data_IF_055564481599
#
_entry.id   IF_055564481599
#
_cell.length_a   1.000
_cell.length_b   1.000
_cell.length_c   1.000
_cell.angle_alpha   90.00
_cell.angle_beta   90.00
_cell.angle_gamma   90.00
#
_symmetry.space_group_name_H-M   'P 1'
#
loop_
_entity.id
_entity.type
_entity.pdbx_description
1 polymer ?
#
# COMPACT_ATOMS: atom_id res chain seq x y z
N UNK A 1 12.15 -14.64 -5.39
CA UNK A 1 11.07 -14.14 -5.27
C UNK A 1 9.98 -15.84 -5.80
N UNK A 2 9.89 -16.53 -4.71
CA UNK A 2 9.29 -18.12 -4.51
C UNK A 2 8.38 -18.30 -3.41
N UNK A 3 8.24 -17.42 -2.31
CA UNK A 3 7.53 -17.83 -1.12
C UNK A 3 6.18 -18.25 -1.63
N UNK A 4 5.57 -17.73 -2.65
CA UNK A 4 3.98 -17.78 -2.72
C UNK A 4 3.53 -18.29 -3.82
N UNK A 5 4.66 -18.69 -4.47
CA UNK A 5 4.10 -19.62 -5.63
C UNK A 5 3.52 -20.79 -5.41
N UNK A 6 2.20 -20.99 -5.44
CA UNK A 6 1.51 -21.84 -5.49
C UNK A 6 0.87 -22.36 -4.17
N UNK A 7 0.91 -21.52 -3.55
CA UNK A 7 0.24 -21.42 -2.38
C UNK A 7 -0.76 -20.55 -2.00
N UNK A 8 -2.06 -20.73 -1.48
CA UNK A 8 -2.81 -19.50 -1.36
C UNK A 8 -1.98 -18.79 0.26
N UNK A 9 -1.84 -17.52 0.65
CA UNK A 9 -1.12 -16.91 1.29
C UNK A 9 -2.10 -15.86 1.58
N UNK A 10 -2.20 -15.38 3.08
CA UNK A 10 -2.56 -14.41 3.87
C UNK A 10 -1.56 -13.40 4.24
N UNK A 11 -1.64 -12.21 3.51
CA UNK A 11 -0.62 -11.23 3.76
C UNK A 11 -1.52 -9.83 4.99
N UNK A 12 -0.87 -9.90 6.00
CA UNK A 12 -1.11 -8.49 6.77
C UNK A 12 -0.12 -7.78 6.64
N UNK A 13 -0.01 -6.46 5.77
CA UNK A 13 0.69 -5.39 5.35
C UNK A 13 0.19 -4.37 5.46
N UNK A 14 1.29 -3.44 6.01
CA UNK A 14 1.08 -1.93 6.31
C UNK A 14 1.74 -1.11 5.28
N UNK A 15 2.68 -2.03 4.24
CA UNK A 15 3.21 -1.30 3.08
C UNK A 15 2.32 -1.35 1.76
N UNK A 16 1.80 -0.58 1.09
CA UNK A 16 1.06 -0.14 -0.01
C UNK A 16 1.67 -0.90 -1.23
N UNK A 17 3.36 -0.96 -1.26
CA UNK A 17 3.72 -1.88 -2.20
C UNK A 17 3.98 -3.43 -2.17
N UNK A 18 3.27 -3.88 -1.22
CA UNK A 18 3.06 -4.91 -0.50
C UNK A 18 1.35 -5.65 -0.88
N UNK A 19 0.56 -4.75 -0.24
CA UNK A 19 -0.61 -4.88 -0.73
C UNK A 19 -1.48 -4.74 -2.57
N UNK A 20 -0.52 -3.97 -2.80
CA UNK A 20 -0.77 -3.63 -4.18
C UNK A 20 -0.39 -5.06 -5.47
N UNK A 21 0.11 -5.96 -4.99
CA UNK A 21 0.75 -6.68 -5.42
C UNK A 21 -0.18 -7.65 -4.91
N UNK A 22 -0.74 -7.93 -4.15
CA UNK A 22 -2.09 -9.06 -3.90
C UNK A 22 -3.37 -9.64 -5.02
N UNK A 23 -3.61 -10.34 -5.23
CA UNK A 23 -4.53 -11.27 -6.01
C UNK A 23 -5.84 -10.59 -5.58
N UNK A 24 -6.13 -10.51 -4.36
CA UNK A 24 -7.35 -10.09 -3.58
C UNK A 24 -7.42 -9.26 -2.17
N UNK A 25 -7.64 -8.20 -2.24
CA UNK A 25 -7.06 -7.14 -1.37
C UNK A 25 -8.25 -7.26 -0.36
N UNK A 26 -8.28 -7.58 0.76
CA UNK A 26 -9.87 -7.43 2.14
C UNK A 26 -9.69 -6.17 3.18
N UNK A 27 -10.53 -5.30 2.86
CA UNK A 27 -10.32 -3.98 3.92
C UNK A 27 -11.36 -4.71 5.33
N UNK A 28 -10.55 -4.00 6.57
CA UNK A 28 -11.11 -4.53 7.81
C UNK A 28 -11.42 -3.47 8.43
N UNK A 29 -12.65 -3.53 8.97
CA UNK A 29 -13.37 -1.53 9.71
C UNK A 29 -14.08 -2.21 10.55
N UNK A 30 -13.89 -2.16 11.94
CA UNK A 30 -14.87 -2.17 13.35
C UNK A 30 -14.98 -3.92 13.21
N UNK A 31 -14.07 -4.91 12.78
CA UNK A 31 -14.16 -5.95 12.66
C UNK A 31 -14.73 -7.04 11.19
N UNK A 32 -15.19 -6.35 10.92
CA UNK A 32 -15.84 -6.68 9.47
C UNK A 32 -15.39 -6.19 8.22
N UNK A 33 -15.40 -7.17 6.98
CA UNK A 33 -15.02 -6.64 5.77
C UNK A 33 -16.08 -5.57 5.18
N UNK A 34 -15.12 -3.98 5.40
CA UNK A 34 -16.11 -2.94 4.69
C UNK A 34 -16.23 -2.95 2.63
N UNK A 35 -14.60 -3.77 2.17
CA UNK A 35 -14.35 -3.61 1.06
C UNK A 35 -13.66 -5.03 0.44
N UNK A 36 -14.01 -5.46 -0.53
CA UNK A 36 -13.34 -6.75 -1.01
C UNK A 36 -12.75 -6.31 -2.96
N UNK A 37 -11.92 -6.64 -2.88
CA UNK A 37 -12.03 -7.01 -5.11
C UNK A 37 -10.28 -6.73 -4.65
N UNK A 38 -9.90 -6.68 -5.97
CA UNK A 38 -8.66 -6.17 -6.89
C UNK A 38 -8.50 -4.81 -6.47
N UNK A 39 -6.69 -4.66 -6.38
CA UNK A 39 -6.45 -3.20 -6.44
C UNK A 39 -7.22 -2.10 -7.21
N UNK A 40 -7.03 -2.37 -8.82
CA UNK A 40 -7.66 -1.83 -9.45
C UNK A 40 -9.38 -1.52 -9.14
N UNK A 41 -9.82 -2.41 -8.71
CA UNK A 41 -11.68 -2.19 -8.53
C UNK A 41 -12.04 -1.24 -7.36
N UNK A 42 -10.84 -1.71 -6.75
CA UNK A 42 -10.71 -0.84 -5.44
C UNK A 42 -10.88 0.56 -5.33
N UNK A 43 -9.83 1.00 -6.32
CA UNK A 43 -9.35 2.24 -6.58
C UNK A 43 -10.34 2.83 -7.62
N UNK A 44 -10.90 2.21 -7.99
CA UNK A 44 -12.48 2.68 -9.05
C UNK A 44 -13.51 2.93 -7.70
N UNK A 45 -13.64 2.41 -6.84
CA UNK A 45 -14.83 2.57 -6.14
C UNK A 45 -14.69 3.75 -5.17
N UNK A 46 -13.51 4.03 -5.38
CA UNK A 46 -13.37 5.24 -4.45
C UNK A 46 -13.26 5.42 -3.18
N UNK A 47 -13.57 4.20 -2.28
CA UNK A 47 -13.97 3.69 -0.82
C UNK A 47 -12.78 4.15 0.07
N UNK A 48 -13.13 3.31 1.66
CA UNK A 48 -12.21 3.47 2.12
C UNK A 48 -10.56 2.81 1.95
N UNK A 49 -10.29 1.89 0.94
CA UNK A 49 -8.76 1.50 0.83
C UNK A 49 -8.51 2.86 -0.95
N UNK A 50 -9.42 3.44 -0.72
CA UNK A 50 -8.52 4.60 -1.94
C UNK A 50 -8.07 5.78 -1.00
N UNK A 51 -8.93 6.30 -0.38
CA UNK A 51 -8.34 7.09 0.86
C UNK A 51 -7.46 6.83 1.83
N UNK A 52 -6.94 5.56 1.79
CA UNK A 52 -5.32 4.81 2.69
C UNK A 52 -4.69 5.36 1.92
N UNK A 53 -4.72 4.53 0.76
CA UNK A 53 -4.13 4.88 -0.89
C UNK A 53 -3.28 5.93 -0.77
N UNK A 54 -4.64 6.73 -1.30
CA UNK A 54 -3.93 8.20 -1.68
C UNK A 54 -2.80 9.05 -0.61
N UNK A 55 -3.49 8.68 0.49
CA UNK A 55 -2.95 9.49 1.83
C UNK A 55 -1.07 8.83 2.17
N UNK A 56 -0.93 7.22 1.67
CA UNK A 56 0.45 6.82 2.12
C UNK A 56 1.06 7.16 0.98
N UNK A 57 0.52 7.42 -0.48
CA UNK A 57 1.30 7.65 -1.51
C UNK A 57 1.51 9.39 -1.35
N UNK A 58 0.71 10.07 -1.37
CA UNK A 58 0.90 11.75 -0.80
C UNK A 58 2.25 11.36 0.38
N UNK A 59 2.40 10.72 1.32
CA UNK A 59 3.42 10.77 2.05
C UNK A 59 4.79 10.25 1.90
N UNK A 60 4.37 8.75 0.81
CA UNK A 60 5.84 8.55 -0.03
C UNK A 60 6.31 9.14 -0.82
N UNK A 61 5.22 9.89 -1.51
CA UNK A 61 5.93 11.46 -2.49
C UNK A 61 6.69 12.32 -1.33
N UNK A 62 6.11 12.53 -0.83
CA UNK A 62 6.65 13.98 -0.18
C UNK A 62 8.07 13.69 0.72
N UNK A 63 8.54 12.78 1.24
CA UNK A 63 9.72 11.67 1.82
C UNK A 63 10.60 11.66 0.71
N UNK A 64 10.34 11.34 -0.38
CA UNK A 64 10.95 11.08 -1.47
C UNK A 64 11.51 12.57 -2.17
N UNK A 65 10.75 13.55 -2.08
CA UNK A 65 10.80 14.97 -2.47
C UNK A 65 11.65 15.56 -1.15
N UNK A 66 11.57 15.16 0.16
CA UNK A 66 12.29 15.85 1.31
C UNK A 66 13.77 15.20 1.04
N UNK A 67 13.58 14.33 0.95
CA UNK A 67 15.16 13.30 0.52
C UNK A 67 15.96 13.83 -0.38
N UNK A 68 15.34 14.36 -1.53
CA UNK A 68 15.96 15.24 -2.44
C UNK A 68 16.68 16.23 -2.63
N UNK A 69 16.21 17.23 -1.39
CA UNK A 69 16.16 18.68 -0.46
C UNK A 69 17.14 18.71 0.77
N UNK A 70 17.24 17.35 1.24
CA UNK A 70 18.21 17.31 2.18
C UNK A 70 20.03 17.39 2.02
N UNK A 71 20.33 18.21 2.59
CA UNK A 71 21.85 18.30 1.89
C UNK A 71 22.40 17.00 2.61
N UNK A 72 23.17 16.43 1.51
CA UNK A 72 24.26 15.53 1.76
C UNK A 72 25.22 16.18 2.76
N UNK A 73 25.20 14.98 3.99
CA UNK A 73 26.43 15.56 4.84
C UNK A 73 27.81 15.50 4.43
N UNK A 74 28.58 16.43 4.30
CA UNK A 74 29.64 16.62 4.18
C UNK A 74 30.65 16.21 4.58
N UNK A 75 30.78 14.75 4.27
CA UNK A 75 32.10 13.93 4.85
C UNK A 75 33.00 14.99 5.10
N UNK A 76 33.53 15.52 6.66
CA UNK A 76 34.72 15.56 6.94
C UNK A 76 36.16 14.54 6.78
#
# INVERSE_FOLDING_TARGET
ETLMAGRTSFIIAHRLSTIKKADRILVIENGRITENGSHQELIKQRGHYYSLYTKQFQQEAQHEIDALFEPQPVKS
#
